data_IF_688030149001
#
_entry.id   IF_688030149001
#
_cell.length_a   1.000
_cell.length_b   1.000
_cell.length_c   1.000
_cell.angle_alpha   90.00
_cell.angle_beta   90.00
_cell.angle_gamma   90.00
#
_symmetry.space_group_name_H-M   'P 1'
#
loop_
_entity.id
_entity.type
_entity.pdbx_description
1 polymer ?
#
# COMPACT_ATOMS: atom_id res chain seq x y z
N UNK A 1 7.43 -3.26 -24.42
CA UNK A 1 7.09 -2.10 -23.55
C UNK A 1 6.89 -2.08 -22.17
N UNK A 2 8.03 -1.37 -21.52
CA UNK A 2 7.54 -1.13 -20.00
C UNK A 2 6.52 -0.54 -19.77
N UNK A 3 6.00 -1.26 -18.66
CA UNK A 3 4.43 -1.04 -18.04
C UNK A 3 4.69 0.66 -18.01
N UNK A 4 5.47 1.17 -17.26
CA UNK A 4 6.02 2.11 -16.98
C UNK A 4 7.07 2.87 -17.45
N UNK A 5 7.19 4.19 -18.01
CA UNK A 5 8.26 4.66 -18.72
C UNK A 5 9.16 4.93 -17.54
N UNK A 6 9.57 5.75 -16.45
CA UNK A 6 10.09 5.40 -15.69
C UNK A 6 10.83 4.73 -14.45
N UNK A 7 9.98 3.69 -14.66
CA UNK A 7 10.54 2.39 -13.89
C UNK A 7 11.70 2.23 -13.46
N UNK A 8 12.59 2.21 -14.92
CA UNK A 8 14.19 1.46 -14.84
C UNK A 8 14.42 2.24 -13.81
N UNK A 9 14.60 3.98 -14.36
CA UNK A 9 15.17 4.96 -13.72
C UNK A 9 15.00 4.91 -12.45
N UNK A 10 13.81 5.15 -11.94
CA UNK A 10 13.66 4.79 -10.25
C UNK A 10 13.97 3.81 -9.12
N UNK A 11 14.36 2.54 -10.39
CA UNK A 11 15.03 1.50 -9.76
C UNK A 11 16.33 2.00 -9.77
N UNK A 12 16.85 2.54 -10.58
CA UNK A 12 18.30 2.95 -10.72
C UNK A 12 18.68 4.27 -9.13
N UNK A 13 18.10 4.56 -9.55
CA UNK A 13 18.27 5.90 -8.15
C UNK A 13 17.89 5.11 -6.96
N UNK A 14 17.10 4.49 -6.73
CA UNK A 14 17.31 3.17 -5.37
C UNK A 14 18.20 2.54 -5.04
N UNK A 15 18.70 1.67 -5.85
CA UNK A 15 19.82 0.95 -6.01
C UNK A 15 20.81 2.09 -5.44
N UNK A 16 21.31 2.94 -5.85
CA UNK A 16 22.39 4.06 -6.04
C UNK A 16 22.18 4.60 -4.51
N UNK A 17 21.20 4.66 -3.96
CA UNK A 17 20.94 5.09 -2.46
C UNK A 17 21.01 3.98 -1.65
N UNK A 18 21.40 3.11 -2.14
CA UNK A 18 21.83 1.81 -1.28
C UNK A 18 20.63 0.74 -0.71
N UNK A 19 19.16 1.43 -1.55
CA UNK A 19 18.09 0.67 -1.12
C UNK A 19 18.26 -1.10 -1.86
N UNK A 20 18.13 -1.76 -1.19
CA UNK A 20 17.35 -3.22 -1.30
C UNK A 20 16.48 -3.32 -2.08
N UNK A 21 16.56 -3.66 -3.48
CA UNK A 21 15.27 -4.09 -4.01
C UNK A 21 14.70 -5.35 -4.05
N UNK A 22 13.32 -5.76 -3.64
CA UNK A 22 12.82 -7.07 -3.87
C UNK A 22 11.47 -7.24 -4.50
N UNK A 23 11.66 -8.26 -5.58
CA UNK A 23 10.81 -7.89 -6.52
C UNK A 23 10.55 -9.61 -7.28
N UNK A 24 9.09 -10.34 -7.69
CA UNK A 24 8.14 -10.31 -6.72
C UNK A 24 8.14 -9.81 -5.02
N UNK A 25 7.17 -9.98 -4.78
CA UNK A 25 6.45 -10.09 -3.17
C UNK A 25 5.27 -10.00 -3.66
N UNK A 26 4.43 -11.33 -2.72
CA UNK A 26 2.94 -11.45 -2.43
C UNK A 26 2.55 -10.71 -0.83
N UNK A 27 1.81 -10.04 -1.05
CA UNK A 27 1.45 -9.16 0.31
C UNK A 27 1.27 -9.88 1.13
N UNK A 28 0.00 -11.29 0.57
CA UNK A 28 -0.42 -11.97 1.34
C UNK A 28 0.37 -13.15 2.14
N UNK A 29 2.05 -13.46 1.46
CA UNK A 29 2.49 -14.29 2.23
C UNK A 29 3.64 -13.81 2.38
N UNK A 30 4.17 -12.24 2.32
CA UNK A 30 5.58 -11.36 2.47
C UNK A 30 6.29 -11.96 3.74
N UNK A 31 5.67 -12.46 4.65
CA UNK A 31 6.19 -13.04 6.12
C UNK A 31 7.16 -14.29 5.64
N UNK A 32 6.89 -14.63 4.52
CA UNK A 32 7.25 -16.23 4.38
C UNK A 32 8.40 -16.12 3.46
N UNK A 33 8.19 -14.83 2.59
CA UNK A 33 8.87 -14.14 1.57
C UNK A 33 10.85 -14.89 1.67
N UNK A 34 11.38 -15.56 1.10
CA UNK A 34 12.65 -15.88 1.40
C UNK A 34 13.67 -14.89 1.61
N UNK A 35 13.48 -13.57 0.87
CA UNK A 35 14.86 -12.52 1.24
C UNK A 35 14.00 -11.85 2.43
N UNK A 36 12.64 -11.94 3.15
CA UNK A 36 12.09 -11.28 4.03
C UNK A 36 11.98 -11.65 5.25
N UNK A 37 11.82 -13.05 5.34
CA UNK A 37 11.38 -14.33 6.68
C UNK A 37 12.47 -14.08 7.35
N UNK A 38 12.06 -13.78 8.76
CA UNK A 38 12.42 -13.71 10.15
C UNK A 38 13.03 -12.30 10.07
N UNK A 39 12.96 -11.06 8.98
CA UNK A 39 13.06 -9.64 9.80
C UNK A 39 12.33 -9.03 10.11
N UNK A 40 12.54 -7.94 11.16
CA UNK A 40 11.82 -6.80 11.38
C UNK A 40 11.81 -5.50 11.02
N UNK A 41 11.19 -4.79 10.80
CA UNK A 41 10.94 -3.61 10.26
C UNK A 41 10.53 -2.38 11.40
N UNK A 42 10.81 -1.35 11.62
CA UNK A 42 10.42 -0.31 12.24
C UNK A 42 9.36 0.03 11.75
N UNK A 43 9.15 0.43 10.14
CA UNK A 43 8.28 1.00 9.51
C UNK A 43 7.55 0.09 8.30
N UNK A 44 6.79 -0.03 8.45
CA UNK A 44 6.38 -1.23 6.85
C UNK A 44 5.06 -0.03 6.26
N UNK A 45 5.07 0.33 5.25
CA UNK A 45 4.71 1.37 4.68
C UNK A 45 3.74 0.76 3.20
N UNK A 46 2.50 0.37 2.95
CA UNK A 46 1.58 0.20 1.74
C UNK A 46 0.80 1.18 1.07
N UNK A 47 1.55 2.12 0.33
CA UNK A 47 0.59 3.19 -0.66
C UNK A 47 -0.14 2.79 -1.52
N UNK A 48 -1.42 3.24 -1.50
CA UNK A 48 -2.97 2.84 -2.46
C UNK A 48 -2.75 1.67 -2.92
N UNK A 49 -3.28 0.70 -1.78
CA UNK A 49 -3.69 -0.88 -2.19
C UNK A 49 -4.85 -1.08 -3.41
N UNK A 50 -4.45 -1.68 -4.20
CA UNK A 50 -5.58 -2.17 -5.07
C UNK A 50 -5.62 -3.57 -5.52
N UNK A 51 -6.88 -4.41 -5.44
CA UNK A 51 -6.87 -5.99 -5.80
C UNK A 51 -6.88 -6.24 -6.89
N UNK A 52 -6.41 -5.38 -7.82
CA UNK A 52 -6.48 -4.84 -9.76
C UNK A 52 -8.12 -4.82 -10.03
N UNK A 53 -8.45 -4.93 -10.88
CA UNK A 53 -9.92 -4.65 -11.53
C UNK A 53 -11.01 -5.83 -12.15
N UNK A 54 -11.99 -5.84 -10.98
CA UNK A 54 -13.04 -7.13 -11.25
C UNK A 54 -14.39 -6.73 -11.39
N UNK A 55 -14.47 -5.20 -11.51
CA UNK A 55 -16.32 -4.61 -10.77
C UNK A 55 -15.54 -3.30 -11.20
N UNK A 56 -16.16 -2.27 -10.91
CA UNK A 56 -16.29 -0.47 -10.61
C UNK A 56 -16.35 -0.84 -8.97
N UNK A 57 -15.47 0.28 -8.77
CA UNK A 57 -14.33 0.55 -7.14
C UNK A 57 -16.09 0.40 -6.28
N UNK A 58 -17.39 0.85 -6.53
CA UNK A 58 -18.47 0.64 -5.95
C UNK A 58 -19.31 -0.68 -5.54
N UNK A 59 -18.68 -1.74 -6.28
CA UNK A 59 -19.95 -2.79 -6.35
C UNK A 59 -18.94 -3.75 -5.18
N UNK A 60 -20.06 -4.08 -4.61
CA UNK A 60 -19.77 -4.60 -3.29
C UNK A 60 -18.80 -6.00 -3.32
N UNK A 61 -18.62 -6.71 -4.44
CA UNK A 61 -17.71 -8.03 -4.26
C UNK A 61 -16.41 -6.73 -4.77
N UNK A 62 -16.30 -5.98 -5.24
CA UNK A 62 -15.02 -4.93 -5.55
C UNK A 62 -14.28 -5.05 -4.46
N UNK A 63 -15.14 -4.17 -3.30
CA UNK A 63 -14.76 -3.80 -2.01
C UNK A 63 -14.51 -4.75 -1.14
N UNK A 64 -14.92 -6.09 -1.49
CA UNK A 64 -14.87 -7.68 -0.78
C UNK A 64 -13.35 -7.76 -0.63
N UNK A 65 -13.31 -7.55 -2.08
CA UNK A 65 -11.52 -8.00 -2.56
C UNK A 65 -10.36 -7.17 -2.10
N UNK A 66 -10.79 -5.88 -2.22
CA UNK A 66 -9.90 -4.64 -1.34
C UNK A 66 -9.52 -4.96 -0.03
N UNK A 67 -10.88 -5.11 0.68
CA UNK A 67 -11.05 -5.55 2.05
C UNK A 67 -9.88 -6.78 2.66
N UNK A 68 -10.16 -7.67 2.15
CA UNK A 68 -8.98 -8.91 2.01
C UNK A 68 -7.86 -8.81 1.78
N UNK A 69 -7.44 -7.66 0.19
CA UNK A 69 -6.40 -7.73 0.48
C UNK A 69 -5.62 -7.08 1.18
N UNK A 70 -6.04 -5.94 2.17
CA UNK A 70 -5.50 -4.93 3.09
C UNK A 70 -5.54 -5.76 4.71
N UNK A 71 -6.54 -6.60 4.75
CA UNK A 71 -6.38 -7.84 5.53
C UNK A 71 -5.07 -8.33 5.49
N UNK A 72 -4.99 -9.45 4.70
CA UNK A 72 -3.69 -9.99 4.48
C UNK A 72 -2.42 -9.36 4.15
N UNK A 73 -2.35 -8.27 4.17
CA UNK A 73 -1.60 -7.09 4.20
C UNK A 73 -1.20 -7.16 5.68
N UNK A 74 -2.40 -6.72 5.91
CA UNK A 74 -2.22 -6.39 7.96
C UNK A 74 -1.67 -7.61 8.56
N UNK A 75 -2.24 -8.96 8.55
CA UNK A 75 -1.59 -9.85 8.91
C UNK A 75 -0.27 -10.31 8.80
N UNK A 76 0.16 -10.33 7.46
CA UNK A 76 1.80 -10.33 7.35
C UNK A 76 2.57 -9.49 8.09
N UNK A 77 2.36 -7.95 7.55
CA UNK A 77 3.11 -7.18 8.50
C UNK A 77 3.06 -6.89 9.90
N UNK A 78 2.11 -7.22 10.15
CA UNK A 78 2.22 -7.88 11.81
C UNK A 78 2.62 -8.78 12.74
N UNK A 79 3.19 -9.66 11.19
CA UNK A 79 4.05 -11.33 11.90
C UNK A 79 5.68 -10.07 11.53
N UNK A 80 5.99 -9.48 11.10
CA UNK A 80 7.55 -8.77 10.40
C UNK A 80 7.24 -7.37 10.96
N UNK A 81 6.57 -6.93 11.99
CA UNK A 81 6.61 -5.54 12.82
C UNK A 81 7.53 -5.45 14.27
N UNK A 82 8.64 -4.53 14.15
CA UNK A 82 9.32 -4.47 15.32
C UNK A 82 8.69 -3.92 16.47
N UNK A 83 9.12 -4.31 17.92
CA UNK A 83 8.07 -4.09 18.77
C UNK A 83 7.61 -2.51 18.59
N UNK A 84 8.47 -1.58 18.69
CA UNK A 84 8.11 -0.01 18.18
C UNK A 84 7.19 -0.20 17.09
N UNK A 85 7.68 -0.62 16.61
CA UNK A 85 7.36 -0.74 14.74
C UNK A 85 6.13 -0.15 14.51
N UNK A 86 5.49 0.43 13.21
CA UNK A 86 4.60 1.31 12.63
C UNK A 86 3.97 0.59 11.41
N UNK A 87 2.71 0.21 11.42
CA UNK A 87 2.20 0.13 10.00
C UNK A 87 1.22 1.13 9.08
N UNK A 88 1.88 1.63 8.04
CA UNK A 88 1.18 2.94 7.37
C UNK A 88 0.35 2.74 6.24
N UNK A 89 -0.61 2.61 6.18
CA UNK A 89 -1.51 2.78 4.53
C UNK A 89 -2.12 3.68 4.37
N UNK A 90 -1.36 4.21 3.45
CA UNK A 90 -1.90 5.90 2.56
C UNK A 90 -3.26 5.51 1.77
N UNK A 91 -4.40 5.80 1.73
CA UNK A 91 -5.56 5.55 1.06
C UNK A 91 -6.53 6.63 0.15
N UNK A 92 -7.01 6.43 -0.27
CA UNK A 92 -8.20 7.32 -0.25
C UNK A 92 -9.47 7.58 0.82
N UNK A 93 -9.84 8.79 0.78
CA UNK A 93 -10.80 9.07 1.88
C UNK A 93 -12.30 9.56 1.53
N UNK A 94 -12.24 9.17 0.52
CA UNK A 94 -13.87 9.43 0.03
C UNK A 94 -14.80 7.87 -0.22
N UNK A 95 -15.83 8.49 -0.96
CA UNK A 95 -16.41 7.32 -1.05
C UNK A 95 -16.16 6.55 -2.50
N UNK A 96 -16.07 5.84 -2.88
CA UNK A 96 -16.60 4.57 -1.93
C UNK A 96 -15.44 3.54 -1.59
N UNK A 97 -14.33 4.49 -1.55
CA UNK A 97 -12.93 3.51 -0.38
C UNK A 97 -12.87 3.65 0.68
N UNK A 98 -13.90 4.66 1.44
CA UNK A 98 -13.93 5.10 2.87
C UNK A 98 -14.59 3.11 2.82
N UNK A 99 -15.53 2.78 2.33
CA UNK A 99 -16.30 1.37 2.88
C UNK A 99 -15.24 0.12 2.30
N UNK A 100 -14.06 0.49 2.62
CA UNK A 100 -13.20 -0.85 2.87
C UNK A 100 -12.69 -0.86 4.25
N UNK A 101 -12.74 0.38 5.06
CA UNK A 101 -12.97 0.46 6.36
C UNK A 101 -11.66 -0.23 6.89
N UNK A 102 -10.41 0.29 6.57
CA UNK A 102 -9.56 -0.25 7.02
C UNK A 102 -8.55 0.29 8.59
N UNK A 103 -9.24 0.97 9.05
CA UNK A 103 -9.44 1.14 10.76
C UNK A 103 -9.87 0.17 11.35
N UNK A 104 -11.18 -0.35 10.69
CA UNK A 104 -11.59 -1.64 11.05
C UNK A 104 -10.84 -3.10 11.15
N UNK A 105 -10.16 -3.02 9.39
CA UNK A 105 -9.32 -3.97 9.42
C UNK A 105 -8.47 -4.14 10.65
N UNK A 106 -7.76 -3.28 10.63
CA UNK A 106 -6.56 -3.08 11.40
C UNK A 106 -6.98 -3.45 12.75
N UNK A 107 -8.51 -3.11 13.30
CA UNK A 107 -8.69 -3.56 14.85
C UNK A 107 -8.68 -5.13 14.79
N UNK A 108 -9.21 -5.39 13.92
CA UNK A 108 -9.52 -6.81 13.81
C UNK A 108 -8.49 -7.37 13.55
N UNK A 109 -7.69 -7.27 13.20
CA UNK A 109 -6.30 -7.88 13.42
C UNK A 109 -5.38 -7.20 14.75
N UNK A 110 -5.65 -7.10 15.82
CA UNK A 110 -5.39 -6.34 17.00
C UNK A 110 -4.28 -5.24 17.03
N UNK A 111 -4.42 -4.54 16.10
CA UNK A 111 -3.38 -2.92 15.61
C UNK A 111 -4.53 -1.90 16.29
N UNK A 112 -4.07 -0.80 16.29
CA UNK A 112 -4.60 0.55 17.09
C UNK A 112 -3.83 1.45 16.06
N UNK A 113 -4.63 2.51 15.77
CA UNK A 113 -4.64 3.59 15.21
C UNK A 113 -3.75 4.65 15.81
N UNK A 114 -2.78 4.77 15.75
CA UNK A 114 -1.99 5.74 16.58
C UNK A 114 -1.69 7.30 15.73
N UNK A 115 -2.68 7.85 14.74
CA UNK A 115 -2.09 8.33 13.97
C UNK A 115 -2.49 8.13 12.53
N UNK A 116 -3.48 9.54 12.61
CA UNK A 116 -3.82 9.85 10.97
C UNK A 116 -3.48 11.05 10.01
N UNK A 117 -2.56 11.68 9.34
CA UNK A 117 -2.22 12.38 8.71
C UNK A 117 -2.84 12.43 7.43
N UNK A 118 -3.35 13.46 6.88
CA UNK A 118 -3.74 14.37 5.38
C UNK A 118 -2.32 14.22 4.54
N UNK A 119 -2.67 13.14 3.14
CA UNK A 119 -1.51 13.20 2.15
C UNK A 119 -1.92 13.91 0.97
N UNK A 120 -0.57 15.01 0.98
CA UNK A 120 -0.70 16.03 0.30
C UNK A 120 0.56 15.79 -0.61
N UNK A 121 -0.04 15.92 -1.96
CA UNK A 121 0.66 15.30 -2.96
C UNK A 121 1.74 16.43 -3.04
N UNK A 122 1.55 17.34 -3.06
CA UNK A 122 2.82 19.01 -2.82
C UNK A 122 3.93 18.59 -1.95
N UNK A 123 3.70 17.77 -1.02
CA UNK A 123 4.86 17.18 0.09
C UNK A 123 5.74 16.26 -0.90
N UNK A 124 5.35 16.03 -1.89
CA UNK A 124 6.24 14.96 -2.22
C UNK A 124 6.70 15.21 -3.53
N UNK A 125 7.61 16.03 -3.97
CA UNK A 125 8.23 16.58 -5.53
C UNK A 125 8.55 15.11 -5.65
N UNK A 126 7.92 15.09 -7.32
CA UNK A 126 8.57 14.49 -8.24
C UNK A 126 7.61 13.01 -7.99
N UNK A 127 6.69 13.23 -7.28
CA UNK A 127 5.55 11.97 -7.13
C UNK A 127 4.75 12.35 -7.93
N UNK A 128 3.82 11.07 -8.80
CA UNK A 128 2.98 10.95 -9.48
C UNK A 128 2.44 9.78 -9.65
N UNK A 129 0.67 9.73 -9.12
CA UNK A 129 -0.03 8.52 -9.36
C UNK A 129 -0.36 8.01 -10.35
N UNK A 130 0.11 6.52 -10.68
CA UNK A 130 -0.29 6.33 -12.11
C UNK A 130 -1.21 4.83 -12.48
N UNK A 131 -2.00 4.88 -13.49
CA UNK A 131 -2.74 4.10 -13.64
C UNK A 131 -2.02 2.49 -13.99
N UNK A 132 -2.25 1.62 -12.85
CA UNK A 132 -1.87 0.06 -12.83
C UNK A 132 -1.41 -1.05 -14.19
N UNK A 133 -2.97 -0.73 -15.04
CA UNK A 133 -3.21 -1.82 -15.84
C UNK A 133 -4.11 -0.80 -17.39
N UNK A 134 -4.39 -1.62 -18.43
CA UNK A 134 -4.61 -1.18 -19.41
C UNK A 134 -4.58 -0.01 -20.75
N UNK A 135 -5.33 0.14 -21.55
CA UNK A 135 -4.48 0.91 -22.74
C UNK A 135 -4.57 2.34 -22.15
N UNK A 136 -4.57 3.13 -21.05
CA UNK A 136 -4.19 4.26 -20.16
C UNK A 136 -2.95 4.17 -19.27
N UNK A 137 -2.44 2.83 -18.97
CA UNK A 137 -1.56 2.23 -17.83
C UNK A 137 -0.28 3.71 -18.44
N UNK A 138 0.10 3.76 -17.37
CA UNK A 138 1.24 5.25 -16.69
C UNK A 138 1.01 6.36 -17.11
N UNK A 139 -0.71 6.67 -17.25
CA UNK A 139 -1.17 7.57 -17.04
C UNK A 139 -1.45 8.66 -15.79
N UNK A 140 -1.72 9.66 -15.44
CA UNK A 140 -1.95 10.30 -13.98
C UNK A 140 -3.41 10.11 -14.05
N UNK A 141 -4.06 10.78 -13.00
CA UNK A 141 -5.22 10.72 -12.71
C UNK A 141 -5.70 11.34 -11.29
N UNK A 142 -6.64 12.00 -11.41
CA UNK A 142 -7.36 12.59 -10.04
C UNK A 142 -7.36 11.79 -8.85
N UNK A 143 -6.45 12.18 -7.81
CA UNK A 143 -6.43 10.94 -6.95
C UNK A 143 -7.56 11.35 -5.65
N UNK A 144 -7.76 12.73 -5.74
CA UNK A 144 -8.70 12.88 -4.30
C UNK A 144 -8.57 12.51 -2.98
N UNK A 145 -9.45 13.11 -2.17
CA UNK A 145 -8.94 13.35 -0.56
C UNK A 145 -7.89 11.79 -0.32
N UNK A 146 -6.93 12.14 0.74
CA UNK A 146 -6.02 10.83 1.10
C UNK A 146 -5.88 11.13 2.39
N UNK A 147 -5.53 9.90 2.85
CA UNK A 147 -4.81 9.92 4.46
C UNK A 147 -3.90 8.72 4.48
N UNK A 148 -2.96 9.21 5.19
CA UNK A 148 -2.09 8.10 5.81
C UNK A 148 -2.17 7.66 7.26
N UNK A 149 -2.90 6.51 7.50
CA UNK A 149 -3.11 5.88 8.69
C UNK A 149 -2.23 4.66 9.09
N UNK A 150 -1.77 5.06 10.45
CA UNK A 150 -0.56 4.94 10.91
C UNK A 150 -1.10 3.54 11.87
N UNK A 151 -0.86 2.41 12.09
CA UNK A 151 -1.03 1.70 12.88
C UNK A 151 0.16 0.96 14.00
N UNK A 152 0.17 0.86 15.29
CA UNK A 152 0.87 -0.01 15.89
C UNK A 152 -0.07 -1.25 16.69
N UNK A 153 0.83 -2.44 17.77
CA UNK A 153 -0.04 -3.11 19.00
C UNK A 153 -0.48 -2.46 20.16
#
# INVERSE_FOLDING_TARGET
MALYAKASQNLKELEDLGCTIVNPVDVMTMAEHRLLQGRKFDRIIYNFPHAGFGGRESDFSQIQRHRDLVRGFLQNAKLMLSSFGEIHITHKTTYPFTMWYIEYLASCEGLRLVGEVEFDKALYPGYENKRGSGLCCDQSFFIGKCSTFKFSF
#
